data_IF_897710638743
#
_entry.id   IF_897710638743
#
_cell.length_a   1.000
_cell.length_b   1.000
_cell.length_c   1.000
_cell.angle_alpha   90.00
_cell.angle_beta   90.00
_cell.angle_gamma   90.00
#
_symmetry.space_group_name_H-M   'P 1'
#
loop_
_entity.id
_entity.type
_entity.pdbx_description
1 polymer ?
#
# COMPACT_ATOMS: atom_id res chain seq x y z
N UNK A 1 -21.67 2.63 2.39
CA UNK A 1 -20.85 2.79 3.50
C UNK A 1 -19.70 1.95 3.48
N UNK A 2 -18.66 2.47 2.78
CA UNK A 2 -17.20 2.20 2.18
C UNK A 2 -16.48 2.11 3.07
N UNK A 3 -15.98 1.21 3.50
CA UNK A 3 -14.82 0.86 5.09
C UNK A 3 -13.83 1.32 4.51
N UNK A 4 -12.63 2.40 5.03
CA UNK A 4 -11.59 2.05 4.37
C UNK A 4 -10.60 0.83 3.91
N UNK A 5 -11.22 0.12 4.96
CA UNK A 5 -10.34 -1.37 4.53
C UNK A 5 -10.97 -2.17 3.35
N UNK A 6 -11.83 -1.63 2.78
CA UNK A 6 -12.39 -2.64 1.46
C UNK A 6 -11.70 -1.93 -0.05
N UNK A 7 -11.02 -0.21 0.37
CA UNK A 7 -10.35 0.32 -0.59
C UNK A 7 -8.70 -0.21 -0.86
N UNK A 8 -7.99 -0.59 0.27
CA UNK A 8 -6.67 -1.11 0.43
C UNK A 8 -6.26 -2.49 0.23
N UNK A 9 -7.73 -3.10 0.25
CA UNK A 9 -8.04 -4.46 0.28
C UNK A 9 -7.19 -5.13 -1.53
N UNK A 10 -7.98 -4.01 -2.77
CA UNK A 10 -7.12 -4.21 -3.92
C UNK A 10 -5.91 -4.17 -3.73
N UNK A 11 -5.05 -3.55 -3.28
CA UNK A 11 -3.93 -2.95 -3.19
C UNK A 11 -3.43 -3.81 -2.27
N UNK A 12 -3.87 -4.59 -1.40
CA UNK A 12 -2.67 -5.77 -0.78
C UNK A 12 -3.10 -6.78 -1.66
N UNK A 13 -3.81 -7.05 -2.12
CA UNK A 13 -3.95 -8.37 -3.11
C UNK A 13 -2.68 -8.36 -4.40
N UNK A 14 -2.98 -7.31 -4.92
CA UNK A 14 -1.54 -6.61 -5.89
C UNK A 14 -0.86 -6.87 -5.48
N UNK A 15 -0.56 -6.23 -4.55
CA UNK A 15 0.99 -6.59 -3.58
C UNK A 15 1.35 -7.65 -3.26
N UNK A 16 0.62 -9.10 -2.77
CA UNK A 16 0.60 -10.17 -2.53
C UNK A 16 1.20 -10.79 -4.19
N UNK A 17 0.18 -10.43 -5.11
CA UNK A 17 0.64 -11.17 -6.10
C UNK A 17 2.26 -11.00 -6.58
N UNK A 18 2.57 -9.94 -6.43
CA UNK A 18 4.42 -10.00 -6.17
C UNK A 18 5.28 -10.36 -5.20
N UNK A 19 4.81 -11.17 -4.23
CA UNK A 19 5.18 -11.84 -3.32
C UNK A 19 5.60 -10.45 -2.10
N UNK A 20 4.66 -9.25 -2.19
CA UNK A 20 4.77 -8.45 -1.23
C UNK A 20 3.76 -8.48 0.02
N UNK A 21 4.35 -8.60 0.49
CA UNK A 21 3.34 -8.73 2.36
C UNK A 21 3.08 -7.23 2.93
N UNK A 22 1.97 -7.29 2.87
CA UNK A 22 1.78 -5.05 3.70
C UNK A 22 1.08 -5.97 4.89
N UNK A 23 2.04 -5.51 5.88
CA UNK A 23 1.71 -5.70 7.53
C UNK A 23 0.63 -4.87 8.21
N UNK A 24 0.85 -3.23 7.72
CA UNK A 24 0.12 -2.14 8.42
C UNK A 24 -0.01 -1.03 7.51
N UNK A 25 -1.17 -0.48 7.62
CA UNK A 25 -1.68 0.68 6.93
C UNK A 25 -2.07 1.61 8.10
N UNK A 26 -1.39 2.72 8.20
CA UNK A 26 -1.82 3.69 9.26
C UNK A 26 -1.85 4.86 8.40
N UNK A 27 -3.12 5.64 8.72
CA UNK A 27 -3.45 7.22 8.23
C UNK A 27 -2.71 8.22 8.80
N UNK A 28 -2.16 8.81 8.31
CA UNK A 28 -1.36 9.61 8.52
C UNK A 28 -1.41 11.49 7.80
N UNK A 29 -1.88 12.03 8.91
CA UNK A 29 -2.55 13.58 8.61
C UNK A 29 -3.28 13.76 9.14
N UNK A 30 -3.49 15.83 9.33
CA UNK A 30 -4.63 16.14 10.14
C UNK A 30 -5.61 16.19 9.87
N UNK A 31 -6.71 16.27 9.74
CA UNK A 31 -8.03 16.21 10.02
C UNK A 31 -8.63 16.06 8.46
N UNK A 32 -7.98 16.81 7.15
CA UNK A 32 -8.03 16.48 5.62
C UNK A 32 -7.31 15.69 5.17
N UNK A 33 -6.22 14.85 5.24
CA UNK A 33 -5.53 14.75 4.39
C UNK A 33 -5.80 13.25 4.53
N UNK A 34 -6.19 12.60 3.35
CA UNK A 34 -6.37 11.37 3.04
C UNK A 34 -5.07 10.23 2.85
N UNK A 35 -4.04 10.50 3.48
CA UNK A 35 -2.27 9.82 3.37
C UNK A 35 -2.45 8.71 4.29
N UNK A 36 -1.73 8.02 4.09
CA UNK A 36 -1.34 6.42 4.59
C UNK A 36 -0.19 6.15 4.48
N UNK A 37 0.39 5.81 5.78
CA UNK A 37 1.76 4.63 5.59
C UNK A 37 1.15 3.50 5.34
N UNK A 38 1.60 2.85 4.81
CA UNK A 38 2.12 1.31 4.23
C UNK A 38 3.00 0.80 4.28
N UNK A 39 3.32 -0.59 5.62
CA UNK A 39 4.44 -1.21 6.00
C UNK A 39 4.27 -2.15 5.47
N UNK A 40 5.43 -2.97 4.07
CA UNK A 40 5.17 -4.37 3.49
C UNK A 40 6.72 -4.24 3.68
N UNK A 41 6.63 -5.96 3.25
CA UNK A 41 7.83 -6.86 3.45
C UNK A 41 7.67 -7.43 1.91
N UNK A 42 9.15 -6.98 1.27
CA UNK A 42 9.48 -7.27 0.02
C UNK A 42 10.10 -8.53 -0.25
N UNK A 43 9.91 -9.59 -0.88
CA UNK A 43 11.05 -10.55 -1.25
C UNK A 43 13.05 -9.86 -1.66
N UNK A 44 12.61 -8.74 -2.05
CA UNK A 44 13.81 -8.35 -2.32
C UNK A 44 14.77 -7.68 -0.88
N UNK A 45 14.09 -7.67 -0.03
CA UNK A 45 15.08 -6.88 1.59
C UNK A 45 14.59 -7.86 2.56
N UNK A 46 15.41 -8.01 3.23
CA UNK A 46 14.72 -8.09 4.72
C UNK A 46 14.14 -7.82 5.75
N UNK A 47 14.25 -6.49 5.77
CA UNK A 47 13.53 -5.37 6.40
C UNK A 47 12.41 -4.93 6.09
N UNK A 48 11.24 -4.46 7.05
CA UNK A 48 9.93 -4.20 6.76
C UNK A 48 10.20 -2.58 5.92
N UNK A 49 9.97 -2.48 4.59
CA UNK A 49 9.87 -0.65 3.91
C UNK A 49 8.29 -0.02 4.30
N UNK A 50 8.52 1.11 4.46
CA UNK A 50 7.03 1.63 4.42
C UNK A 50 7.08 2.57 2.99
N UNK A 51 5.52 3.28 2.19
CA UNK A 51 5.77 3.94 1.47
C UNK A 51 4.06 4.39 1.68
N UNK A 52 4.56 6.21 1.67
CA UNK A 52 2.91 6.96 1.35
C UNK A 52 2.45 7.00 0.80
N UNK A 53 1.03 6.55 0.49
CA UNK A 53 0.41 6.52 -0.21
C UNK A 53 -0.76 7.28 0.16
N UNK A 54 -1.62 8.24 -0.78
CA UNK A 54 -2.82 8.71 -0.93
C UNK A 54 -3.95 7.61 -1.67
N UNK A 55 -5.11 7.52 -0.49
CA UNK A 55 -6.32 6.99 -0.81
C UNK A 55 -6.58 6.92 -2.88
N UNK A 56 -6.28 8.14 -3.41
CA UNK A 56 -7.30 8.62 -4.59
C UNK A 56 -6.16 7.81 -5.40
N UNK A 57 -4.50 7.40 -5.18
CA UNK A 57 -3.55 7.59 -6.03
C UNK A 57 -2.87 5.82 -5.77
N UNK A 58 -4.03 5.08 -5.06
CA UNK A 58 -3.27 3.70 -4.99
C UNK A 58 -3.36 3.00 -6.21
N UNK A 59 -4.45 3.03 -7.70
CA UNK A 59 -4.30 1.80 -8.13
C UNK A 59 -2.45 2.45 -9.34
N UNK A 60 -1.85 3.74 -8.99
CA UNK A 60 -1.27 4.23 -9.66
C UNK A 60 0.13 3.88 -8.71
N UNK A 61 0.09 3.84 -7.48
CA UNK A 61 1.54 3.14 -6.66
C UNK A 61 1.24 1.66 -7.26
N UNK A 62 0.02 0.80 -7.56
CA UNK A 62 0.08 -0.78 -7.66
C UNK A 62 0.60 -0.16 -8.88
N UNK A 63 0.52 -0.19 -10.07
CA UNK A 63 1.32 -0.11 -11.41
C UNK A 63 3.00 0.24 -10.82
N UNK A 64 3.20 1.05 -10.06
CA UNK A 64 4.62 1.46 -9.59
C UNK A 64 5.62 0.07 -8.85
N UNK A 65 4.71 -0.49 -8.31
CA UNK A 65 5.07 -1.92 -7.68
C UNK A 65 4.98 -2.56 -8.59
N UNK A 66 4.18 -3.23 -9.81
CA UNK A 66 4.28 -3.84 -10.55
C UNK A 66 5.54 -3.78 -11.17
N UNK A 67 5.88 -2.20 -12.17
CA UNK A 67 7.32 -2.25 -12.34
C UNK A 67 8.25 -2.44 -12.26
N UNK A 68 8.54 -1.60 -10.97
CA UNK A 68 10.12 -2.11 -10.25
C UNK A 68 9.77 -3.87 -9.55
N UNK A 69 8.91 -4.85 -9.70
CA UNK A 69 8.97 -5.90 -9.07
C UNK A 69 9.00 -7.04 -10.11
N UNK A 70 8.46 -6.51 -11.49
CA UNK A 70 8.10 -7.20 -12.61
C UNK A 70 10.03 -7.61 -12.89
#
# INVERSE_FOLDING_TARGET
MSNIQDEFKVFKDELKKLNIDVQKVVKVGNGSMDFHEVFYKSPRYQEIKSVYVQRHNLDSMVEKFKKAYH
#
